data_IF_944764390477
#
_entry.id   IF_944764390477
#
_cell.length_a   1.000
_cell.length_b   1.000
_cell.length_c   1.000
_cell.angle_alpha   90.00
_cell.angle_beta   90.00
_cell.angle_gamma   90.00
#
_symmetry.space_group_name_H-M   'P 1'
#
loop_
_entity.id
_entity.type
_entity.pdbx_description
1 polymer ?
#
# COMPACT_ATOMS: atom_id res chain seq x y z
N UNK A 1 11.70 22.14 -0.83
CA UNK A 1 10.03 21.78 -1.60
C UNK A 1 10.16 23.01 -3.16
N UNK A 2 10.67 24.55 -2.90
CA UNK A 2 11.01 25.33 -3.78
C UNK A 2 11.53 24.62 -5.18
N UNK A 3 12.63 23.67 -4.75
CA UNK A 3 13.82 23.25 -6.27
C UNK A 3 12.29 21.96 -6.82
N UNK A 4 12.20 21.28 -5.75
CA UNK A 4 11.15 19.90 -6.67
C UNK A 4 10.12 20.23 -6.93
N UNK A 5 9.54 21.25 -7.05
CA UNK A 5 8.27 21.57 -7.03
C UNK A 5 8.45 23.28 -8.08
N UNK A 6 9.38 23.16 -8.30
CA UNK A 6 10.15 24.49 -9.19
C UNK A 6 9.42 24.92 -10.50
N UNK A 7 9.17 23.34 -11.19
CA UNK A 7 8.41 23.26 -12.69
C UNK A 7 7.34 22.20 -12.19
N UNK A 8 6.28 22.85 -13.18
CA UNK A 8 5.04 22.18 -13.20
C UNK A 8 5.27 20.35 -13.66
N UNK A 9 6.07 20.52 -14.91
CA UNK A 9 7.04 19.50 -15.20
C UNK A 9 8.30 19.32 -15.98
N UNK A 10 8.73 17.75 -15.70
CA UNK A 10 10.04 17.86 -15.90
C UNK A 10 9.66 16.33 -16.62
N UNK A 11 11.12 16.22 -17.50
CA UNK A 11 11.38 15.61 -18.59
C UNK A 11 12.19 14.70 -17.32
N UNK A 12 11.85 13.23 -17.70
CA UNK A 12 12.66 11.91 -16.73
C UNK A 12 13.39 11.18 -18.00
N UNK A 13 14.26 11.05 -18.10
CA UNK A 13 15.22 10.32 -18.77
C UNK A 13 15.29 8.87 -18.65
N UNK A 14 15.39 8.18 -18.80
CA UNK A 14 14.87 6.56 -18.10
C UNK A 14 16.27 5.96 -19.15
N UNK A 15 17.49 6.06 -18.72
CA UNK A 15 18.97 5.52 -19.42
C UNK A 15 18.33 3.82 -19.76
N UNK A 16 17.98 3.00 -18.84
CA UNK A 16 18.33 1.37 -19.31
C UNK A 16 16.85 1.19 -20.25
N UNK A 17 16.16 2.15 -20.68
CA UNK A 17 14.81 2.01 -21.41
C UNK A 17 15.26 2.57 -22.68
N UNK A 18 16.40 3.77 -22.34
CA UNK A 18 16.40 4.74 -23.75
C UNK A 18 14.83 5.49 -23.90
N UNK A 19 13.58 5.40 -22.74
CA UNK A 19 12.50 6.12 -22.69
C UNK A 19 12.97 7.55 -22.13
N UNK A 20 11.85 8.38 -22.62
CA UNK A 20 11.56 9.95 -21.96
C UNK A 20 10.36 10.04 -20.92
N UNK A 21 10.55 10.10 -20.10
CA UNK A 21 8.33 11.04 -19.78
C UNK A 21 8.58 11.90 -19.00
N UNK A 22 7.41 12.20 -19.38
CA UNK A 22 6.90 13.65 -18.78
C UNK A 22 6.67 13.20 -17.32
N UNK A 23 7.13 13.44 -16.15
CA UNK A 23 6.35 13.65 -14.76
C UNK A 23 5.49 15.54 -15.05
N UNK A 24 4.52 14.59 -14.18
CA UNK A 24 3.88 16.17 -13.75
C UNK A 24 3.66 16.09 -11.83
N UNK A 25 3.98 17.35 -11.48
CA UNK A 25 3.81 17.62 -9.58
C UNK A 25 2.79 17.89 -9.31
N UNK A 26 1.71 17.49 -8.72
CA UNK A 26 0.69 17.94 -7.87
C UNK A 26 0.80 18.05 -6.60
N UNK A 27 1.14 18.61 -6.02
CA UNK A 27 0.84 18.89 -4.48
C UNK A 27 0.12 18.52 -3.78
N UNK A 28 -0.87 18.72 -4.43
CA UNK A 28 -2.53 18.50 -3.99
C UNK A 28 -2.91 16.42 -3.67
N UNK A 29 -2.55 16.26 -4.88
CA UNK A 29 -2.53 14.66 -4.72
C UNK A 29 -1.22 14.20 -4.27
N UNK A 30 -0.30 14.71 -3.83
CA UNK A 30 1.02 14.10 -3.18
C UNK A 30 0.65 14.02 -1.62
N UNK A 31 -0.13 15.41 -1.51
CA UNK A 31 -0.27 15.13 0.23
C UNK A 31 -1.95 14.85 0.22
N UNK A 32 -2.51 14.70 -1.04
CA UNK A 32 -4.10 13.66 -0.86
C UNK A 32 -3.36 12.09 0.00
N UNK A 33 -2.82 11.70 -1.34
CA UNK A 33 -2.11 10.43 -1.01
C UNK A 33 -1.27 9.84 0.48
N UNK A 34 -0.54 10.72 1.07
CA UNK A 34 0.43 11.09 1.83
C UNK A 34 -0.79 10.81 3.59
N UNK A 35 -2.07 11.61 3.19
CA UNK A 35 -3.08 11.68 4.33
C UNK A 35 -3.90 10.13 4.19
N UNK A 36 -3.94 9.67 3.36
CA UNK A 36 -4.74 8.33 3.38
C UNK A 36 -3.36 7.02 3.50
N UNK A 37 -2.70 7.32 3.73
CA UNK A 37 -1.01 6.49 3.80
C UNK A 37 -1.01 6.56 5.65
N UNK A 38 -1.43 8.19 5.90
CA UNK A 38 -1.01 8.41 7.34
C UNK A 38 -2.02 7.47 8.12
N UNK A 39 -3.50 8.04 7.77
CA UNK A 39 -4.86 7.25 8.46
C UNK A 39 -5.16 6.16 8.34
N UNK A 40 -4.53 5.10 7.14
CA UNK A 40 -4.03 3.94 6.99
C UNK A 40 -3.22 3.31 8.59
N UNK A 41 -2.11 3.67 8.82
CA UNK A 41 -0.73 3.25 9.47
C UNK A 41 -1.68 3.94 10.93
N UNK A 42 -2.38 4.88 10.98
CA UNK A 42 -2.74 5.50 12.41
C UNK A 42 -3.73 4.08 13.19
N UNK A 43 -4.79 4.09 11.97
CA UNK A 43 -5.76 2.68 12.30
C UNK A 43 -5.42 1.25 12.28
N UNK A 44 -4.31 1.17 11.81
CA UNK A 44 -3.55 -0.53 11.70
C UNK A 44 -3.07 -0.13 13.47
N UNK A 45 -2.44 0.97 13.77
CA UNK A 45 -1.56 1.39 14.88
C UNK A 45 -2.53 0.91 16.23
N UNK A 46 -3.86 1.85 15.77
CA UNK A 46 -4.83 1.61 17.01
C UNK A 46 -5.22 -0.28 16.81
N UNK A 47 -5.54 -0.53 16.08
CA UNK A 47 -5.71 -1.85 15.87
C UNK A 47 -4.95 -2.90 15.90
N UNK A 48 -3.99 -2.71 16.12
CA UNK A 48 -2.31 -3.66 16.43
C UNK A 48 -2.75 -4.69 16.83
N UNK A 49 -2.84 -4.56 18.34
CA UNK A 49 -2.83 -5.66 19.06
C UNK A 49 -3.88 -6.06 18.88
N UNK A 50 -5.52 -5.65 18.66
CA UNK A 50 -6.45 -6.80 18.51
C UNK A 50 -6.04 -7.42 17.41
N UNK A 51 -6.03 -7.10 15.98
CA UNK A 51 -5.65 -7.79 15.18
C UNK A 51 -4.65 -8.42 15.11
N UNK A 52 -3.92 -8.73 15.97
CA UNK A 52 -2.66 -9.52 16.53
C UNK A 52 -3.32 -10.92 17.00
N UNK A 53 -4.54 -10.35 18.15
CA UNK A 53 -5.07 -11.40 19.28
C UNK A 53 -5.53 -11.75 18.13
N UNK A 54 -6.79 -11.59 17.24
CA UNK A 54 -7.42 -12.29 16.34
C UNK A 54 -7.05 -13.23 15.43
N UNK A 55 -5.57 -12.74 15.17
CA UNK A 55 -4.97 -13.96 13.91
C UNK A 55 -4.72 -14.61 14.77
N UNK A 56 -3.73 -14.82 15.45
CA UNK A 56 -3.54 -15.93 16.45
C UNK A 56 -4.73 -16.88 17.05
N UNK A 57 -6.16 -16.06 17.01
CA UNK A 57 -6.97 -16.34 17.77
C UNK A 57 -7.98 -18.01 16.62
N UNK A 58 -7.40 -17.48 15.72
CA UNK A 58 -7.77 -18.00 14.26
C UNK A 58 -7.10 -18.80 13.38
N UNK A 59 -5.77 -18.70 14.17
CA UNK A 59 -4.78 -19.54 13.60
C UNK A 59 -4.85 -20.95 12.77
N UNK A 60 -5.64 -21.60 13.91
CA UNK A 60 -5.62 -23.12 13.99
C UNK A 60 -6.77 -23.01 12.81
N UNK A 61 -7.54 -22.58 12.23
CA UNK A 61 -8.85 -22.73 11.84
C UNK A 61 -8.31 -22.19 10.26
N UNK A 62 -7.34 -21.28 10.18
CA UNK A 62 -7.21 -20.71 9.00
C UNK A 62 -6.21 -21.46 8.44
N UNK A 63 -5.45 -22.33 9.39
CA UNK A 63 -4.35 -23.48 8.85
C UNK A 63 -4.92 -24.86 9.00
N UNK A 64 -6.01 -25.05 9.03
CA UNK A 64 -6.76 -26.41 9.17
C UNK A 64 -7.14 -27.29 7.50
N UNK A 65 -6.80 -28.45 7.37
CA UNK A 65 -7.16 -29.01 6.71
C UNK A 65 -8.44 -28.70 5.75
N UNK A 66 -9.52 -28.84 7.05
CA UNK A 66 -10.96 -28.79 6.59
C UNK A 66 -10.93 -27.07 6.01
N UNK A 67 -10.46 -25.97 6.45
CA UNK A 67 -10.63 -24.95 6.21
C UNK A 67 -10.25 -24.94 4.65
N UNK A 68 -8.86 -25.46 4.02
CA UNK A 68 -8.12 -25.21 2.65
C UNK A 68 -8.93 -26.21 1.83
N UNK A 69 -9.87 -27.33 2.03
CA UNK A 69 -10.46 -28.53 1.39
C UNK A 69 -11.60 -27.36 0.78
N UNK A 70 -12.31 -26.49 1.95
CA UNK A 70 -13.81 -25.94 1.82
C UNK A 70 -13.15 -24.84 0.85
N UNK A 71 -12.20 -23.45 0.71
CA UNK A 71 -11.53 -22.91 0.53
C UNK A 71 -11.58 -22.79 -1.19
N UNK A 72 -10.97 -23.97 -1.44
CA UNK A 72 -10.67 -24.56 -2.99
C UNK A 72 -11.95 -25.72 -3.36
N UNK A 73 -12.98 -25.58 -2.96
CA UNK A 73 -13.65 -26.95 -3.21
C UNK A 73 -13.43 -28.60 -3.42
N UNK A 74 -12.92 -28.59 -2.76
CA UNK A 74 -12.23 -30.27 -2.42
C UNK A 74 -12.64 -30.74 -1.58
N UNK A 75 -13.71 -31.57 -1.61
CA UNK A 75 -14.31 -32.27 -1.21
C UNK A 75 -13.16 -33.61 -0.38
#
# INVERSE_FOLDING_TARGET
MREIYRFKKVLYIHKPSNKGFILEHSKEKFFGYLFKYIKVIYSLSLNYSKLKTEYQNSYDDLTSPIFWRKQFKKD
#
